data_IF_294129024550
#
_entry.id   IF_294129024550
#
_cell.length_a   1.000
_cell.length_b   1.000
_cell.length_c   1.000
_cell.angle_alpha   90.00
_cell.angle_beta   90.00
_cell.angle_gamma   90.00
#
_symmetry.space_group_name_H-M   'P 1'
#
loop_
_entity.id
_entity.type
_entity.pdbx_description
1 polymer ?
#
# COMPACT_ATOMS: atom_id res chain seq x y z
N UNK A 1 18.09 10.04 28.43
CA UNK A 1 18.90 8.85 28.33
C UNK A 1 17.86 7.64 29.56
N UNK A 2 17.68 6.67 29.11
CA UNK A 2 17.15 5.66 29.81
C UNK A 2 17.74 4.56 30.35
N UNK A 3 17.90 3.93 31.22
CA UNK A 3 19.04 3.22 32.24
C UNK A 3 18.20 1.45 31.95
N UNK A 4 19.27 0.75 31.31
CA UNK A 4 18.84 -0.55 31.49
C UNK A 4 19.60 -1.43 32.73
N UNK A 5 19.62 -2.52 32.59
CA UNK A 5 20.31 -3.91 33.58
C UNK A 5 19.99 -5.14 33.00
N UNK A 6 21.33 -5.43 32.44
CA UNK A 6 21.72 -6.78 31.94
C UNK A 6 22.23 -7.33 32.96
N UNK A 7 21.55 -8.80 32.79
CA UNK A 7 21.94 -9.82 34.11
C UNK A 7 22.64 -11.36 33.39
N UNK A 8 23.94 -11.70 33.92
CA UNK A 8 24.52 -12.35 33.02
C UNK A 8 24.76 -13.30 34.55
N UNK A 9 24.33 -14.83 34.63
CA UNK A 9 24.41 -15.42 35.74
C UNK A 9 24.24 -14.96 36.86
N UNK A 10 24.67 -14.72 37.50
CA UNK A 10 24.86 -13.93 38.91
C UNK A 10 25.25 -12.52 39.00
N UNK A 11 25.40 -12.13 38.09
CA UNK A 11 26.06 -10.43 37.88
C UNK A 11 24.98 -10.05 37.58
N UNK A 12 24.93 -8.49 37.85
CA UNK A 12 24.19 -7.61 36.64
C UNK A 12 24.85 -6.34 36.40
N UNK A 13 25.03 -5.58 34.97
CA UNK A 13 25.77 -4.91 34.66
C UNK A 13 24.35 -3.57 34.54
N UNK A 14 24.60 -1.94 34.86
CA UNK A 14 23.70 -1.18 34.17
C UNK A 14 24.46 -0.37 33.13
N UNK A 15 23.58 -0.03 32.43
CA UNK A 15 24.42 0.80 30.98
C UNK A 15 22.96 2.03 30.79
N UNK A 16 23.48 3.26 30.37
CA UNK A 16 22.63 4.35 29.89
C UNK A 16 22.37 3.93 28.29
N UNK A 17 21.51 4.60 27.81
CA UNK A 17 21.19 4.38 26.46
C UNK A 17 20.75 5.98 26.00
N UNK A 18 20.95 6.09 25.01
CA UNK A 18 19.69 7.26 24.56
C UNK A 18 18.94 6.84 23.41
N UNK A 19 18.03 7.82 23.67
CA UNK A 19 16.68 7.18 22.37
C UNK A 19 16.77 6.65 21.21
N UNK A 20 17.76 6.94 20.46
CA UNK A 20 18.46 6.16 19.05
C UNK A 20 19.74 5.33 19.20
N UNK A 21 19.81 4.95 20.42
CA UNK A 21 21.17 3.97 20.30
C UNK A 21 20.14 2.50 20.37
N UNK A 22 21.10 1.33 19.73
CA UNK A 22 20.82 0.19 19.29
C UNK A 22 20.91 -0.81 21.03
N UNK A 23 19.99 -1.57 20.72
CA UNK A 23 20.75 -2.68 22.17
C UNK A 23 21.95 -3.70 21.84
N UNK A 24 22.80 -3.01 20.46
CA UNK A 24 23.94 -3.76 20.13
C UNK A 24 25.04 -3.28 20.97
N UNK A 25 24.66 -1.96 21.20
CA UNK A 25 25.76 -0.75 21.53
C UNK A 25 26.33 -1.29 23.24
N UNK A 26 24.36 -1.49 24.02
CA UNK A 26 24.23 -2.06 24.91
C UNK A 26 25.00 -3.33 25.04
N UNK A 27 24.76 -4.51 24.27
CA UNK A 27 25.37 -5.82 24.39
C UNK A 27 27.08 -5.87 24.42
N UNK A 28 27.73 -4.93 23.66
CA UNK A 28 29.16 -4.69 23.20
C UNK A 28 29.36 -4.35 24.44
N UNK A 29 28.75 -3.57 25.50
CA UNK A 29 29.56 -2.75 26.79
C UNK A 29 28.91 -4.20 28.10
N UNK A 30 28.26 -4.75 27.77
CA UNK A 30 27.80 -6.12 28.41
C UNK A 30 29.01 -6.92 28.46
N UNK A 31 29.51 -7.23 27.11
CA UNK A 31 30.39 -8.42 27.10
C UNK A 31 31.57 -8.24 27.53
N UNK A 32 32.02 -6.33 27.43
CA UNK A 32 33.13 -6.14 27.80
C UNK A 32 32.91 -5.76 29.43
N UNK A 33 31.92 -5.75 29.76
CA UNK A 33 31.52 -5.84 31.66
C UNK A 33 32.23 -6.87 31.79
N UNK A 34 31.39 -8.21 31.26
CA UNK A 34 31.01 -9.76 31.68
C UNK A 34 32.66 -10.64 31.41
N UNK A 35 33.08 -9.76 30.92
CA UNK A 35 34.40 -10.55 29.99
C UNK A 35 34.09 -11.96 29.41
N UNK A 36 32.95 -11.74 28.69
CA UNK A 36 32.75 -12.97 27.49
C UNK A 36 32.90 -12.77 26.53
N UNK A 37 33.36 -14.04 25.78
CA UNK A 37 33.74 -14.06 24.75
C UNK A 37 32.95 -13.20 23.53
N UNK A 38 33.81 -12.82 22.38
CA UNK A 38 33.07 -11.97 21.67
C UNK A 38 32.40 -12.69 20.39
N UNK A 39 32.88 -14.41 19.97
CA UNK A 39 32.39 -14.51 18.64
C UNK A 39 31.02 -16.03 19.13
N UNK A 40 30.59 -15.81 20.52
CA UNK A 40 29.17 -15.90 20.20
C UNK A 40 28.45 -15.47 20.11
N UNK A 41 27.08 -16.33 19.85
CA UNK A 41 25.75 -15.81 19.49
C UNK A 41 24.66 -15.16 20.51
N UNK A 42 25.13 -13.72 21.10
CA UNK A 42 24.61 -13.56 22.38
C UNK A 42 23.50 -13.17 22.43
N UNK A 43 22.40 -12.91 22.54
CA UNK A 43 20.94 -12.65 22.92
C UNK A 43 20.15 -11.83 24.19
N UNK A 44 19.36 -10.78 23.86
CA UNK A 44 18.91 -10.75 24.96
C UNK A 44 17.67 -11.33 25.25
N UNK A 45 17.38 -11.84 26.61
CA UNK A 45 15.81 -12.31 26.65
C UNK A 45 15.13 -11.02 27.87
N UNK A 46 13.58 -10.90 27.78
CA UNK A 46 12.83 -9.93 28.62
C UNK A 46 11.67 -10.69 29.17
N UNK A 47 10.89 -11.18 29.91
CA UNK A 47 10.08 -12.37 30.55
C UNK A 47 10.22 -13.47 29.56
N UNK A 48 11.42 -14.47 29.28
CA UNK A 48 10.95 -15.31 28.68
C UNK A 48 10.87 -15.22 26.84
N UNK A 49 11.09 -13.88 26.05
CA UNK A 49 10.83 -13.65 25.10
C UNK A 49 12.46 -12.88 24.28
N UNK A 50 12.70 -13.50 23.35
CA UNK A 50 13.91 -12.87 22.72
C UNK A 50 13.74 -11.14 22.00
N UNK A 51 14.69 -10.72 22.56
CA UNK A 51 13.98 -9.26 21.91
C UNK A 51 15.53 -8.77 20.64
N UNK A 52 14.98 -7.80 20.01
CA UNK A 52 15.82 -7.60 18.77
C UNK A 52 16.86 -6.43 18.66
N UNK A 53 18.03 -6.98 18.78
CA UNK A 53 19.33 -6.16 19.12
C UNK A 53 19.24 -4.46 18.15
N UNK A 54 19.03 -4.75 17.03
CA UNK A 54 18.85 -3.77 15.83
C UNK A 54 17.75 -2.70 15.91
N UNK A 55 17.12 -2.75 16.67
CA UNK A 55 15.94 -1.61 16.68
C UNK A 55 16.53 -0.85 17.66
N UNK A 56 16.23 0.76 17.44
CA UNK A 56 16.43 1.99 17.96
C UNK A 56 15.60 1.73 19.40
N UNK A 57 16.61 1.66 20.88
CA UNK A 57 15.50 1.83 22.28
C UNK A 57 14.22 2.42 22.20
N UNK A 58 13.76 3.84 21.39
CA UNK A 58 12.12 4.34 21.42
C UNK A 58 11.52 3.37 20.92
N UNK A 59 11.71 2.62 19.53
CA UNK A 59 11.09 1.63 19.02
C UNK A 59 10.40 0.18 20.02
N UNK A 60 11.47 0.00 20.83
CA UNK A 60 10.93 -1.40 21.37
C UNK A 60 10.17 -1.42 22.55
N UNK A 61 9.73 0.13 22.59
CA UNK A 61 8.15 0.40 23.32
C UNK A 61 8.39 -0.25 25.22
N UNK A 62 9.98 -0.09 25.37
CA UNK A 62 10.13 -0.51 26.95
C UNK A 62 10.44 0.51 27.77
N UNK A 63 10.11 0.45 28.82
CA UNK A 63 10.42 1.41 29.84
C UNK A 63 11.66 1.65 30.65
N UNK A 64 11.52 2.81 30.77
CA UNK A 64 12.91 3.01 31.56
C UNK A 64 13.44 1.79 32.89
N UNK A 65 14.63 1.56 32.85
CA UNK A 65 14.79 0.45 33.65
C UNK A 65 14.76 -0.72 33.55
N UNK A 66 14.21 -1.40 32.39
CA UNK A 66 14.12 -2.53 31.62
C UNK A 66 15.34 -3.34 31.99
N UNK A 67 14.69 -4.47 32.43
CA UNK A 67 16.28 -5.71 33.12
C UNK A 67 16.00 -6.65 31.44
N UNK A 68 17.10 -7.12 31.06
CA UNK A 68 17.52 -8.11 30.36
C UNK A 68 18.43 -9.33 31.08
N UNK A 69 18.28 -10.18 30.43
CA UNK A 69 19.24 -11.58 30.77
C UNK A 69 19.35 -11.90 29.30
N UNK A 70 21.24 -11.89 29.66
CA UNK A 70 22.14 -12.14 28.69
C UNK A 70 21.99 -13.82 28.24
N UNK A 71 21.64 -14.08 27.07
CA UNK A 71 22.10 -15.53 27.40
C UNK A 71 22.59 -15.85 25.70
N UNK A 72 23.60 -16.75 25.91
CA UNK A 72 24.68 -17.61 25.18
C UNK A 72 23.58 -18.87 23.89
N UNK A 73 23.34 -17.99 22.93
CA UNK A 73 22.69 -18.72 21.97
C UNK A 73 23.80 -19.70 21.16
N UNK A 74 24.68 -21.30 22.36
CA UNK A 74 25.16 -22.32 21.62
C UNK A 74 24.86 -21.86 20.18
N UNK A 75 25.23 -22.23 18.81
CA UNK A 75 25.47 -22.19 17.91
C UNK A 75 25.38 -23.85 17.89
N UNK A 76 24.58 -24.73 18.11
CA UNK A 76 24.74 -25.67 18.24
C UNK A 76 23.22 -26.90 17.14
N UNK A 77 22.32 -25.98 17.35
CA UNK A 77 20.77 -26.43 17.29
C UNK A 77 20.41 -26.18 15.87
N UNK A 78 21.07 -25.65 15.36
CA UNK A 78 20.22 -25.48 13.64
C UNK A 78 21.01 -25.81 12.55
N UNK A 79 22.41 -26.25 12.49
CA UNK A 79 22.61 -26.90 11.28
C UNK A 79 22.57 -28.24 10.91
N UNK A 80 21.76 -28.49 12.10
CA UNK A 80 21.16 -30.49 11.62
C UNK A 80 20.09 -30.59 11.12
N UNK A 81 19.33 -29.97 10.92
CA UNK A 81 17.81 -30.02 10.61
C UNK A 81 17.41 -30.41 9.58
N UNK A 82 16.95 -30.96 8.97
CA UNK A 82 16.89 -30.95 7.54
C UNK A 82 15.81 -29.62 7.55
N UNK A 83 15.69 -28.34 5.95
CA UNK A 83 15.27 -27.84 6.10
C UNK A 83 14.40 -28.51 4.63
N UNK A 84 12.49 -28.09 4.62
CA UNK A 84 11.85 -28.06 3.25
C UNK A 84 11.94 -26.79 3.13
N UNK A 85 12.20 -26.83 1.52
CA UNK A 85 12.19 -25.98 0.86
C UNK A 85 11.69 -25.65 -0.66
N UNK A 86 10.75 -25.28 -0.92
CA UNK A 86 10.07 -25.37 -1.75
C UNK A 86 10.44 -24.55 -3.19
N UNK A 87 10.97 -24.94 -4.13
CA UNK A 87 11.54 -24.24 -5.56
C UNK A 87 10.25 -24.36 -6.54
N UNK A 88 10.11 -23.17 -6.78
CA UNK A 88 8.88 -22.77 -8.07
C UNK A 88 9.62 -21.90 -9.19
N UNK A 89 9.66 -22.77 -10.00
CA UNK A 89 10.08 -22.35 -11.34
C UNK A 89 9.16 -22.08 -12.40
N UNK A 90 9.41 -20.35 -12.88
CA UNK A 90 8.42 -20.15 -14.19
C UNK A 90 8.26 -21.09 -14.77
N UNK A 91 7.20 -21.57 -15.62
CA UNK A 91 7.47 -22.63 -16.68
C UNK A 91 7.30 -23.82 -16.87
N UNK A 92 8.26 -24.38 -15.16
CA UNK A 92 8.38 -25.73 -15.04
C UNK A 92 7.85 -26.19 -13.78
N UNK A 93 7.05 -25.27 -12.80
CA UNK A 93 6.37 -25.69 -11.94
C UNK A 93 6.71 -25.59 -10.81
N UNK A 94 6.43 -26.49 -9.09
CA UNK A 94 6.96 -26.47 -8.40
C UNK A 94 7.28 -27.33 -7.68
N UNK A 95 8.29 -27.93 -6.84
CA UNK A 95 9.00 -28.77 -6.16
C UNK A 95 9.39 -28.42 -5.07
N UNK A 96 9.12 -29.28 -4.11
CA UNK A 96 9.56 -29.48 -2.07
C UNK A 96 10.98 -30.66 -2.28
N UNK A 97 11.63 -29.98 -1.89
CA UNK A 97 13.36 -30.61 -1.61
C UNK A 97 13.62 -30.53 -0.25
N UNK A 98 14.03 -31.51 0.71
CA UNK A 98 14.63 -31.51 2.05
C UNK A 98 16.28 -31.26 1.75
N UNK A 99 16.55 -30.35 2.26
CA UNK A 99 17.92 -29.29 1.89
C UNK A 99 18.54 -29.33 3.57
N UNK A 100 19.90 -29.47 3.72
CA UNK A 100 20.51 -29.12 4.98
C UNK A 100 21.00 -27.02 4.46
N UNK A 101 21.00 -26.89 5.71
CA UNK A 101 21.72 -25.45 6.01
C UNK A 101 22.87 -24.82 5.45
N UNK A 102 23.74 -25.68 5.43
CA UNK A 102 24.73 -25.67 4.86
C UNK A 102 25.29 -26.32 3.20
N UNK A 103 24.13 -27.11 2.73
CA UNK A 103 24.62 -27.24 1.39
C UNK A 103 24.64 -26.24 0.65
N UNK A 104 25.32 -26.31 -0.91
CA UNK A 104 25.55 -25.22 -1.52
C UNK A 104 24.37 -25.10 -2.70
N UNK A 105 23.21 -23.70 -3.06
CA UNK A 105 22.69 -23.55 -3.49
C UNK A 105 22.31 -24.32 -5.46
N UNK A 106 23.74 -24.00 -5.92
CA UNK A 106 23.39 -24.36 -7.40
C UNK A 106 23.64 -25.69 -7.40
N UNK A 107 24.76 -26.40 -6.50
CA UNK A 107 24.45 -28.12 -6.69
C UNK A 107 23.43 -28.72 -6.62
N UNK A 108 22.38 -28.20 -5.07
CA UNK A 108 21.28 -28.77 -4.97
C UNK A 108 19.89 -28.19 -6.60
N UNK A 109 20.40 -26.96 -7.25
CA UNK A 109 19.25 -26.86 -8.37
C UNK A 109 19.95 -27.37 -9.37
N UNK A 110 21.41 -28.12 -9.25
CA UNK A 110 21.69 -28.83 -10.82
C UNK A 110 21.20 -30.29 -10.57
N UNK A 111 20.95 -30.75 -9.45
CA UNK A 111 20.32 -31.89 -8.98
C UNK A 111 18.87 -32.08 -9.16
N UNK A 112 18.10 -31.14 -8.65
CA UNK A 112 17.06 -31.03 -9.13
C UNK A 112 16.53 -31.04 -10.85
N UNK A 113 17.38 -30.14 -11.23
CA UNK A 113 17.49 -29.80 -13.13
C UNK A 113 17.43 -31.64 -13.47
N UNK A 114 18.44 -32.53 -13.34
CA UNK A 114 18.92 -33.64 -13.76
C UNK A 114 17.73 -34.81 -13.21
N UNK A 115 17.00 -34.85 -12.35
CA UNK A 115 15.77 -35.54 -11.50
C UNK A 115 14.62 -35.44 -12.55
N UNK A 116 14.46 -33.71 -12.67
CA UNK A 116 13.17 -33.85 -13.35
C UNK A 116 13.10 -33.66 -15.03
N UNK A 117 14.56 -33.43 -15.52
CA UNK A 117 14.76 -33.47 -16.64
C UNK A 117 14.16 -31.96 -17.29
N UNK A 118 14.62 -31.22 -16.46
CA UNK A 118 14.02 -29.41 -16.83
C UNK A 118 15.11 -28.49 -17.80
N UNK A 119 14.63 -28.34 -19.04
CA UNK A 119 15.91 -27.65 -19.74
C UNK A 119 15.76 -26.41 -19.65
N UNK A 120 16.25 -25.70 -18.88
CA UNK A 120 16.94 -24.47 -18.32
C UNK A 120 18.41 -24.10 -18.27
N UNK A 121 19.17 -23.06 -18.85
CA UNK A 121 20.01 -22.39 -18.62
C UNK A 121 20.65 -21.91 -17.34
N UNK A 122 21.36 -22.64 -16.37
CA UNK A 122 21.69 -22.11 -15.09
C UNK A 122 22.16 -20.66 -14.61
N UNK A 123 22.79 -20.30 -16.20
CA UNK A 123 23.60 -19.14 -16.34
C UNK A 123 22.42 -17.34 -16.63
N UNK A 124 21.36 -18.26 -16.91
CA UNK A 124 20.06 -17.17 -17.51
C UNK A 124 19.02 -16.91 -16.34
N UNK A 125 19.70 -17.72 -14.74
CA UNK A 125 18.42 -18.17 -13.55
C UNK A 125 18.39 -16.64 -12.71
N UNK A 126 17.51 -16.11 -12.74
CA UNK A 126 17.51 -14.34 -11.43
C UNK A 126 16.54 -15.49 -10.28
N UNK A 127 17.02 -16.11 -9.09
CA UNK A 127 16.68 -16.42 -7.52
C UNK A 127 16.43 -15.70 -7.16
N UNK A 128 14.33 -15.31 -6.66
CA UNK A 128 14.35 -14.55 -5.97
C UNK A 128 14.16 -15.10 -4.05
N UNK A 129 14.69 -14.32 -3.68
CA UNK A 129 15.00 -15.02 -2.25
C UNK A 129 14.59 -13.70 -1.50
N UNK A 130 13.51 -14.14 -0.69
CA UNK A 130 12.19 -12.66 -0.17
C UNK A 130 12.36 -11.67 -0.75
N UNK A 131 12.78 -10.47 -0.57
CA UNK A 131 12.89 -9.19 -1.44
C UNK A 131 13.94 -8.98 -2.22
N UNK A 132 15.12 -9.49 -2.52
CA UNK A 132 16.13 -9.26 -2.88
C UNK A 132 16.39 -10.56 -4.38
N UNK A 133 16.83 -10.44 -5.51
CA UNK A 133 16.90 -10.80 -6.37
C UNK A 133 18.02 -11.11 -6.33
N UNK A 134 19.08 -12.33 -6.61
CA UNK A 134 20.38 -13.15 -6.63
C UNK A 134 20.96 -13.68 -7.98
N UNK A 135 21.71 -12.72 -8.71
CA UNK A 135 21.77 -13.70 -9.66
C UNK A 135 23.21 -15.15 -9.83
N UNK A 136 22.53 -15.61 -11.08
CA UNK A 136 24.07 -16.45 -11.21
C UNK A 136 25.22 -16.22 -10.74
N UNK A 137 26.05 -15.16 -10.78
CA UNK A 137 27.52 -14.71 -10.61
C UNK A 137 27.43 -14.94 -8.67
N UNK A 138 26.23 -14.24 -8.00
CA UNK A 138 26.11 -14.22 -6.91
C UNK A 138 25.81 -16.12 -6.07
N UNK A 139 25.76 -16.87 -6.86
CA UNK A 139 24.89 -17.88 -6.40
C UNK A 139 25.98 -19.03 -5.79
N UNK A 140 27.43 -18.40 -7.04
CA UNK A 140 28.06 -19.51 -7.39
C UNK A 140 28.83 -20.34 -5.92
N UNK A 141 28.96 -19.44 -4.46
CA UNK A 141 29.21 -19.48 -3.46
C UNK A 141 28.69 -19.64 -2.16
N UNK A 142 27.34 -19.60 -2.51
CA UNK A 142 26.33 -19.44 -1.75
C UNK A 142 25.65 -20.69 -0.46
N UNK A 143 25.88 -20.77 -0.03
CA UNK A 143 24.97 -22.31 0.99
C UNK A 143 23.50 -21.34 1.70
N UNK A 144 22.69 -22.53 1.59
CA UNK A 144 21.27 -22.09 2.23
C UNK A 144 20.91 -21.21 3.45
N UNK A 145 21.66 -21.00 4.62
CA UNK A 145 22.41 -20.32 5.31
C UNK A 145 22.45 -18.86 5.58
N UNK A 146 23.72 -19.03 4.01
CA UNK A 146 23.86 -17.45 3.62
C UNK A 146 23.37 -16.59 2.77
N UNK A 147 22.01 -17.54 2.22
CA UNK A 147 20.69 -17.05 1.58
C UNK A 147 19.66 -16.45 2.51
N UNK A 148 19.65 -16.47 3.82
CA UNK A 148 19.05 -16.77 4.82
C UNK A 148 17.77 -17.92 4.73
N UNK A 149 17.74 -18.54 4.37
CA UNK A 149 17.27 -20.07 4.38
C UNK A 149 17.28 -20.63 5.92
N UNK A 150 16.80 -20.12 6.56
CA UNK A 150 16.61 -20.73 8.09
C UNK A 150 15.52 -22.04 8.57
N UNK A 151 14.96 -21.44 7.92
CA UNK A 151 13.04 -22.25 7.81
C UNK A 151 12.95 -22.50 6.38
N UNK A 152 11.27 -23.48 6.86
CA UNK A 152 11.02 -24.21 5.49
C UNK A 152 10.35 -22.92 4.75
N UNK A 153 11.05 -22.36 3.32
CA UNK A 153 10.67 -20.92 2.79
C UNK A 153 10.66 -21.94 1.45
N UNK A 154 9.48 -20.85 0.66
CA UNK A 154 9.33 -20.89 -0.98
C UNK A 154 10.28 -19.84 -1.76
N UNK A 155 11.16 -20.80 -3.05
CA UNK A 155 11.91 -19.58 -3.35
C UNK A 155 11.46 -20.05 -4.78
N UNK A 156 11.17 -18.88 -5.24
CA UNK A 156 11.01 -18.59 -7.02
C UNK A 156 11.89 -18.38 -7.64
N UNK A 157 12.55 -19.00 -8.87
CA UNK A 157 13.35 -18.93 -9.56
C UNK A 157 13.13 -18.73 -11.03
N UNK A 158 13.26 -17.47 -12.05
CA UNK A 158 12.83 -17.16 -12.68
C UNK A 158 13.87 -16.56 -13.61
N UNK A 159 13.82 -16.80 -15.35
CA UNK A 159 14.69 -16.63 -15.86
C UNK A 159 14.73 -14.92 -15.98
N UNK A 160 16.22 -14.20 -16.81
CA UNK A 160 16.38 -13.58 -17.27
C UNK A 160 16.50 -13.28 -18.87
N UNK A 161 15.74 -12.90 -18.83
CA UNK A 161 15.99 -12.49 -20.76
C UNK A 161 16.74 -11.76 -21.00
N UNK A 162 17.56 -11.90 -22.07
CA UNK A 162 18.83 -11.18 -22.50
C UNK A 162 18.35 -9.79 -23.07
N UNK A 163 17.07 -9.36 -23.33
CA UNK A 163 17.12 -8.20 -23.94
C UNK A 163 17.26 -7.07 -22.94
N UNK A 164 17.03 -7.36 -21.43
CA UNK A 164 16.84 -6.02 -20.66
C UNK A 164 18.58 -6.27 -19.90
N UNK A 165 19.76 -6.29 -20.70
CA UNK A 165 21.15 -5.84 -20.30
C UNK A 165 21.75 -4.60 -20.88
N UNK A 166 21.38 -3.80 -20.97
CA UNK A 166 22.42 -2.50 -21.46
C UNK A 166 21.93 -0.91 -20.37
N UNK A 167 22.58 -1.16 -19.13
CA UNK A 167 22.76 0.11 -18.29
C UNK A 167 24.09 -0.09 -18.19
N UNK A 168 25.23 0.50 -19.19
CA UNK A 168 26.72 1.11 -18.87
C UNK A 168 26.83 2.22 -17.94
N UNK A 169 27.43 1.71 -16.70
CA UNK A 169 27.48 3.02 -15.99
C UNK A 169 29.03 4.12 -17.20
N UNK A 170 28.98 5.11 -17.08
CA UNK A 170 29.85 6.12 -17.15
C UNK A 170 30.38 7.44 -16.76
N UNK A 171 31.22 7.64 -16.08
CA UNK A 171 31.32 8.60 -15.45
C UNK A 171 31.81 10.10 -16.12
N UNK A 172 31.94 11.37 -15.42
CA UNK A 172 32.06 12.19 -15.39
C UNK A 172 33.43 12.56 -16.97
N UNK A 173 33.38 13.65 -17.68
CA UNK A 173 34.56 14.91 -18.09
C UNK A 173 33.95 15.99 -18.78
N UNK A 174 34.27 17.25 -17.88
CA UNK A 174 33.89 18.35 -18.17
C UNK A 174 34.17 19.22 -19.92
N UNK A 175 33.76 19.98 -20.62
CA UNK A 175 33.99 20.89 -21.30
C UNK A 175 33.00 21.87 -21.57
N UNK A 176 33.13 23.32 -21.30
CA UNK A 176 32.41 24.44 -21.54
C UNK A 176 32.66 25.17 -22.87
N UNK A 177 32.34 25.68 -23.80
CA UNK A 177 32.11 27.38 -23.39
C UNK A 177 30.54 27.69 -23.90
N UNK A 178 30.27 28.74 -23.33
CA UNK A 178 29.65 29.93 -23.45
C UNK A 178 29.24 30.51 -24.82
N UNK A 179 28.60 31.67 -24.99
CA UNK A 179 26.97 31.72 -24.97
C UNK A 179 26.07 32.38 -26.58
N UNK A 180 25.21 32.11 -26.01
CA UNK A 180 24.32 33.34 -26.98
C UNK A 180 22.52 33.33 -27.21
N UNK A 181 21.95 34.30 -26.55
CA UNK A 181 20.56 34.93 -25.94
C UNK A 181 19.36 34.23 -26.38
N UNK A 182 18.66 34.69 -25.06
CA UNK A 182 17.64 35.06 -24.78
C UNK A 182 16.13 35.11 -26.22
N UNK A 183 15.34 34.05 -25.49
CA UNK A 183 13.90 34.57 -26.30
C UNK A 183 13.12 34.47 -24.41
N UNK A 184 12.83 35.15 -24.15
CA UNK A 184 11.43 34.77 -22.58
C UNK A 184 10.39 34.27 -23.31
N UNK A 185 9.76 33.10 -22.47
CA UNK A 185 8.78 32.39 -22.50
C UNK A 185 7.29 33.12 -22.12
N UNK A 186 6.16 33.44 -22.97
CA UNK A 186 4.85 34.06 -22.83
C UNK A 186 4.03 33.28 -22.58
N UNK A 187 3.96 34.26 -20.62
CA UNK A 187 2.77 33.07 -19.98
C UNK A 187 1.45 33.28 -20.81
N UNK A 188 0.92 32.34 -21.05
CA UNK A 188 -0.86 32.47 -21.50
C UNK A 188 -1.29 31.53 -20.20
N UNK A 189 -1.77 32.10 -19.25
CA UNK A 189 -2.77 31.20 -18.19
C UNK A 189 -3.92 30.97 -18.95
N UNK A 190 -3.80 29.90 -19.15
CA UNK A 190 -5.35 29.29 -19.48
C UNK A 190 -6.04 28.45 -18.64
N UNK A 191 -6.80 28.90 -17.76
CA UNK A 191 -7.42 28.73 -16.98
C UNK A 191 -8.69 27.48 -17.46
N UNK A 192 -8.13 26.14 -17.47
CA UNK A 192 -8.65 24.72 -17.81
C UNK A 192 -10.51 25.14 -16.78
N UNK A 193 -11.28 25.41 -17.51
CA UNK A 193 -12.56 25.26 -17.18
C UNK A 193 -13.17 23.72 -17.35
N UNK A 194 -13.58 23.47 -16.83
CA UNK A 194 -13.91 21.83 -17.22
C UNK A 194 -15.38 21.88 -18.43
N UNK A 195 -14.85 21.36 -19.56
CA UNK A 195 -15.76 21.19 -20.48
C UNK A 195 -17.01 19.88 -19.78
N UNK A 196 -18.69 20.21 -20.51
CA UNK A 196 -19.56 18.86 -19.93
C UNK A 196 -19.34 17.42 -20.47
N UNK A 197 -19.16 16.61 -19.53
CA UNK A 197 -19.09 15.64 -19.64
C UNK A 197 -19.83 15.02 -21.03
N UNK A 198 -19.62 14.43 -22.45
CA UNK A 198 -20.15 13.95 -23.35
C UNK A 198 -21.22 13.13 -22.69
N UNK A 199 -22.37 12.73 -22.43
CA UNK A 199 -23.40 11.30 -21.86
C UNK A 199 -23.01 10.33 -23.24
N UNK A 200 -22.67 9.26 -22.83
CA UNK A 200 -21.97 8.12 -23.79
C UNK A 200 -21.22 8.09 -24.90
N UNK A 201 -20.25 9.11 -24.37
CA UNK A 201 -18.86 9.07 -24.68
C UNK A 201 -17.50 8.08 -24.48
N UNK A 202 -17.37 7.22 -25.07
CA UNK A 202 -16.13 6.25 -24.42
C UNK A 202 -14.89 7.04 -24.46
N UNK A 203 -14.26 6.79 -23.46
CA UNK A 203 -12.60 7.52 -22.89
C UNK A 203 -12.05 6.45 -21.91
N UNK A 204 -10.88 5.90 -23.26
CA UNK A 204 -10.19 5.00 -22.62
C UNK A 204 -8.93 5.24 -21.72
N UNK A 205 -8.36 4.76 -20.70
CA UNK A 205 -7.18 5.35 -19.82
C UNK A 205 -6.23 3.88 -19.67
N UNK A 206 -5.22 4.08 -20.24
CA UNK A 206 -3.83 3.20 -19.79
C UNK A 206 -3.20 3.01 -18.84
N UNK A 207 -2.39 2.14 -17.90
CA UNK A 207 -1.69 2.36 -17.12
C UNK A 207 -0.62 3.34 -17.27
N UNK A 208 -0.06 4.18 -16.66
CA UNK A 208 0.83 4.76 -17.03
C UNK A 208 2.42 3.50 -16.77
N UNK A 209 3.15 4.47 -17.39
CA UNK A 209 4.62 3.57 -17.12
C UNK A 209 4.86 4.05 -15.62
N UNK A 210 4.83 5.26 -14.70
CA UNK A 210 5.13 5.79 -14.31
C UNK A 210 4.73 4.94 -13.00
N UNK A 211 5.31 4.19 -12.06
CA UNK A 211 4.81 3.42 -11.26
C UNK A 211 4.28 4.96 -10.18
N UNK A 212 3.37 4.65 -9.75
CA UNK A 212 2.53 5.22 -8.80
C UNK A 212 3.27 5.73 -7.32
N UNK A 213 3.95 4.25 -6.91
CA UNK A 213 4.86 4.14 -6.07
C UNK A 213 6.03 4.97 -5.50
N UNK A 214 6.42 5.75 -7.22
CA UNK A 214 7.46 6.34 -6.59
C UNK A 214 6.81 7.98 -6.87
N UNK A 215 5.46 8.60 -6.49
CA UNK A 215 4.86 9.80 -6.53
C UNK A 215 4.41 9.16 -5.10
N UNK A 216 4.08 8.18 -4.45
CA UNK A 216 3.62 7.95 -3.34
C UNK A 216 4.70 7.85 -2.19
N UNK A 217 6.11 7.36 -2.88
CA UNK A 217 7.48 7.61 -2.01
C UNK A 217 7.82 9.09 -1.41
N UNK A 218 8.12 9.81 -2.80
CA UNK A 218 8.44 11.49 -2.70
C UNK A 218 7.27 12.26 -1.92
N UNK A 219 5.90 11.31 -1.07
CA UNK A 219 5.08 11.73 -0.28
C UNK A 219 5.00 11.25 1.29
N UNK A 220 6.38 11.66 1.96
CA UNK A 220 6.80 11.53 2.87
C UNK A 220 5.67 12.07 3.66
N UNK A 221 4.74 11.31 4.50
CA UNK A 221 3.86 11.83 5.30
C UNK A 221 4.12 11.41 6.28
N UNK A 222 4.81 12.93 7.43
CA UNK A 222 5.33 12.85 8.36
C UNK A 222 4.11 12.18 9.37
N UNK A 223 5.43 11.71 10.70
CA UNK A 223 4.59 10.96 11.73
C UNK A 223 3.20 11.41 12.46
N UNK A 224 3.38 12.72 12.66
CA UNK A 224 2.08 13.89 12.78
C UNK A 224 1.00 13.58 12.27
N UNK A 225 0.81 12.85 11.17
CA UNK A 225 0.10 12.76 10.24
C UNK A 225 -1.06 11.34 10.80
N UNK A 226 -0.28 10.37 11.68
CA UNK A 226 -1.00 9.18 11.94
C UNK A 226 -1.05 9.70 13.75
N UNK A 227 -0.70 10.82 14.32
CA UNK A 227 -1.13 11.40 15.37
C UNK A 227 -2.77 11.59 15.91
N UNK A 228 -3.57 11.38 16.04
CA UNK A 228 -4.70 11.85 16.75
C UNK A 228 -5.42 13.33 17.06
N UNK A 229 -5.53 13.83 16.37
CA UNK A 229 -5.53 15.49 16.78
C UNK A 229 -6.72 15.64 17.40
N UNK A 230 -6.70 17.15 18.50
CA UNK A 230 -8.02 17.11 19.36
C UNK A 230 -9.38 17.40 18.57
N UNK A 231 -9.50 17.91 17.23
CA UNK A 231 -10.77 18.29 16.52
C UNK A 231 -11.27 17.01 15.85
N UNK A 232 -9.98 15.87 16.04
CA UNK A 232 -10.73 14.04 15.41
C UNK A 232 -10.89 13.54 16.45
N UNK A 233 -10.38 13.62 17.60
CA UNK A 233 -10.61 13.28 19.01
C UNK A 233 -12.13 13.38 19.59
N UNK A 234 -13.03 14.96 19.45
CA UNK A 234 -13.73 15.69 19.42
C UNK A 234 -14.75 15.12 19.09
N UNK A 235 -14.63 14.49 17.19
CA UNK A 235 -15.75 14.12 16.25
C UNK A 235 -15.51 12.65 16.33
N UNK A 236 -14.55 11.93 17.28
CA UNK A 236 -14.99 10.78 17.73
C UNK A 236 -15.79 10.27 18.91
N UNK A 237 -15.52 11.39 19.85
CA UNK A 237 -16.39 11.45 20.79
C UNK A 237 -17.74 11.36 20.35
N UNK A 238 -17.91 12.59 19.83
CA UNK A 238 -19.32 12.78 19.46
C UNK A 238 -19.96 11.46 18.44
N UNK A 239 -19.28 10.83 17.93
CA UNK A 239 -19.55 9.59 17.11
C UNK A 239 -19.99 8.10 18.13
N UNK A 240 -19.24 8.22 18.96
CA UNK A 240 -19.48 7.51 20.21
C UNK A 240 -20.58 7.75 21.13
N UNK A 241 -20.84 8.89 21.23
CA UNK A 241 -21.84 9.58 21.99
C UNK A 241 -23.09 8.83 21.59
N UNK A 242 -23.28 9.37 20.14
CA UNK A 242 -24.11 8.95 19.27
C UNK A 242 -24.37 7.68 18.87
N UNK A 243 -23.15 6.85 19.09
CA UNK A 243 -23.51 5.62 19.14
C UNK A 243 -24.19 4.55 20.74
N UNK A 244 -23.43 5.07 21.52
CA UNK A 244 -23.33 4.65 22.99
C UNK A 244 -25.11 4.75 23.57
N UNK A 245 -25.89 5.67 22.60
CA UNK A 245 -27.14 6.08 23.48
C UNK A 245 -27.91 4.26 23.83
N UNK A 246 -28.05 4.62 25.13
CA UNK A 246 -28.49 3.58 25.75
C UNK A 246 -29.01 1.77 25.17
N UNK A 247 -27.70 1.33 26.29
CA UNK A 247 -27.39 -0.04 25.71
C UNK A 247 -27.67 -0.51 24.52
N UNK A 248 -27.69 -0.47 23.65
CA UNK A 248 -28.31 -0.79 22.20
C UNK A 248 -28.56 0.03 21.22
N UNK A 249 -28.03 1.39 21.49
CA UNK A 249 -28.17 2.44 20.10
C UNK A 249 -29.77 2.73 20.07
N UNK A 250 -29.76 3.69 19.13
CA UNK A 250 -31.61 4.32 18.98
C UNK A 250 -31.63 3.63 18.50
N UNK A 251 -33.22 3.23 18.97
CA UNK A 251 -34.30 2.03 18.74
C UNK A 251 -34.60 2.46 17.28
N UNK A 252 -34.17 1.59 16.04
CA UNK A 252 -34.68 1.74 14.78
C UNK A 252 -36.37 1.62 14.52
N UNK A 253 -37.09 2.43 15.48
CA UNK A 253 -38.28 2.80 14.92
C UNK A 253 -39.38 2.93 13.36
N UNK A 254 -40.00 2.65 13.47
CA UNK A 254 -40.58 2.70 12.12
C UNK A 254 -40.91 4.02 11.09
N UNK A 255 -40.82 4.73 11.44
CA UNK A 255 -40.51 6.19 11.34
C UNK A 255 -39.10 6.68 10.77
N UNK A 256 -37.87 6.31 11.97
CA UNK A 256 -36.53 6.03 11.52
C UNK A 256 -36.33 5.47 9.85
N UNK A 257 -36.83 4.18 9.94
CA UNK A 257 -36.54 3.58 8.92
C UNK A 257 -37.18 4.20 7.54
N UNK A 258 -38.27 4.76 7.56
CA UNK A 258 -39.09 5.61 6.42
C UNK A 258 -38.04 6.65 6.52
N UNK A 259 -37.80 7.50 7.40
CA UNK A 259 -36.90 8.77 6.75
C UNK A 259 -35.35 7.54 6.34
N UNK A 260 -35.00 7.02 6.97
CA UNK A 260 -33.50 6.85 6.33
C UNK A 260 -33.52 6.12 4.91
N UNK A 261 -35.06 5.92 4.52
CA UNK A 261 -35.47 5.29 2.64
C UNK A 261 -35.26 6.42 1.97
N UNK A 262 -35.89 7.82 2.80
CA UNK A 262 -36.69 8.53 1.58
C UNK A 262 -35.32 9.25 1.50
N UNK A 263 -34.22 9.31 3.06
CA UNK A 263 -32.96 10.05 2.14
C UNK A 263 -31.72 9.55 1.70
N UNK A 264 -32.22 8.04 1.55
CA UNK A 264 -31.43 7.53 0.35
C UNK A 264 -31.86 7.29 -0.86
N UNK A 265 -33.09 7.31 -0.81
CA UNK A 265 -34.08 7.62 -2.17
C UNK A 265 -33.49 8.93 -2.83
N UNK A 266 -33.74 10.15 -1.83
CA UNK A 266 -33.23 11.29 -2.35
C UNK A 266 -31.76 12.03 -2.24
N UNK A 267 -30.94 10.80 -1.73
CA UNK A 267 -29.51 10.94 -2.65
C UNK A 267 -29.01 10.43 -3.55
N UNK A 268 -29.76 9.01 -4.16
CA UNK A 268 -29.76 8.18 -5.18
C UNK A 268 -30.73 9.31 -6.60
N UNK A 269 -31.83 10.27 -6.17
CA UNK A 269 -32.37 10.70 -7.26
C UNK A 269 -31.08 12.52 -7.02
N UNK A 270 -30.54 12.21 -6.34
CA UNK A 270 -29.36 13.61 -6.38
C UNK A 270 -28.49 13.19 -7.42
N UNK A 271 -28.54 12.00 -8.08
CA UNK A 271 -27.14 11.63 -8.70
C UNK A 271 -27.66 11.70 -10.37
N UNK A 272 -27.50 13.20 -11.04
CA UNK A 272 -27.02 13.73 -12.22
C UNK A 272 -25.82 12.25 -13.02
N UNK A 273 -25.62 11.89 -13.10
CA UNK A 273 -24.25 11.66 -13.63
C UNK A 273 -23.56 10.36 -13.03
N UNK A 274 -23.71 9.23 -14.02
CA UNK A 274 -23.41 7.52 -13.01
C UNK A 274 -22.30 7.24 -14.36
N UNK A 275 -20.97 7.55 -13.60
CA UNK A 275 -19.85 7.16 -14.16
C UNK A 275 -19.55 5.44 -14.01
N UNK A 276 -19.69 4.74 -15.31
CA UNK A 276 -19.03 3.32 -15.25
C UNK A 276 -17.63 3.28 -15.72
N UNK A 277 -17.09 2.85 -15.35
CA UNK A 277 -15.57 2.26 -15.49
C UNK A 277 -15.42 0.99 -15.84
N UNK A 278 -14.92 0.28 -16.92
CA UNK A 278 -14.74 -1.53 -17.02
C UNK A 278 -13.53 -1.40 -17.18
N UNK A 279 -13.02 -2.59 -16.03
CA UNK A 279 -11.62 -3.27 -16.39
C UNK A 279 -11.71 -4.16 -17.33
N UNK A 280 -10.71 -3.90 -17.95
CA UNK A 280 -10.65 -5.27 -18.84
C UNK A 280 -8.96 -6.00 -18.60
N UNK A 281 -8.59 -7.21 -18.64
CA UNK A 281 -7.97 -8.07 -18.51
C UNK A 281 -6.57 -7.66 -18.85
N UNK A 282 -6.73 -6.78 -20.27
CA UNK A 282 -5.03 -6.10 -20.28
C UNK A 282 -4.74 -5.27 -19.37
N UNK A 283 -5.52 -4.94 -18.32
CA UNK A 283 -5.31 -3.32 -17.16
C UNK A 283 -5.55 -2.09 -17.93
N UNK A 284 -6.61 -2.09 -19.07
CA UNK A 284 -7.38 -1.15 -19.75
C UNK A 284 -8.19 -0.54 -19.13
N UNK A 285 -8.35 0.48 -19.05
CA UNK A 285 -10.07 0.92 -17.97
C UNK A 285 -10.98 1.75 -19.20
N UNK A 286 -11.98 1.52 -19.22
CA UNK A 286 -13.06 2.27 -20.27
C UNK A 286 -13.68 2.91 -19.09
N UNK A 287 -13.95 4.41 -19.24
CA UNK A 287 -15.11 4.60 -18.48
C UNK A 287 -16.12 5.81 -19.24
N UNK A 288 -17.22 5.46 -19.04
CA UNK A 288 -18.23 5.88 -19.91
C UNK A 288 -19.36 6.83 -18.80
N UNK A 289 -19.85 7.77 -19.27
CA UNK A 289 -21.12 8.45 -18.55
C UNK A 289 -22.42 8.08 -18.88
N UNK A 290 -23.26 7.99 -18.11
CA UNK A 290 -23.94 7.25 -18.57
C UNK A 290 -25.55 8.38 -17.67
N UNK A 291 -26.55 8.08 -17.55
CA UNK A 291 -27.86 8.79 -16.70
C UNK A 291 -28.11 7.69 -15.84
N UNK A 292 -28.47 8.22 -14.73
CA UNK A 292 -29.55 7.22 -13.30
C UNK A 292 -30.26 5.98 -14.83
N UNK A 293 -30.78 6.80 -15.21
CA UNK A 293 -32.09 6.37 -16.08
C UNK A 293 -31.97 5.54 -17.16
N UNK A 294 -30.58 5.30 -17.49
CA UNK A 294 -30.13 4.28 -18.20
C UNK A 294 -30.62 2.99 -17.86
N UNK A 295 -30.15 1.71 -19.27
CA UNK A 295 -30.45 0.67 -19.03
C UNK A 295 -28.94 -0.50 -19.15
N UNK A 296 -29.14 -1.72 -18.44
CA UNK A 296 -27.75 -2.24 -18.58
C UNK A 296 -27.76 -2.45 -20.01
N UNK A 297 -28.49 -2.86 -21.16
CA UNK A 297 -28.30 -2.82 -22.36
C UNK A 297 -27.82 -1.64 -22.84
N UNK A 298 -28.12 -0.53 -22.63
CA UNK A 298 -27.19 0.60 -23.40
C UNK A 298 -25.67 0.24 -22.95
N UNK A 299 -25.69 0.02 -21.37
CA UNK A 299 -24.12 0.05 -21.06
C UNK A 299 -23.71 -1.15 -22.01
N UNK A 300 -24.44 -2.53 -22.14
CA UNK A 300 -23.39 -3.24 -22.93
C UNK A 300 -23.27 -3.43 -24.66
N UNK A 301 -24.42 -1.97 -24.86
CA UNK A 301 -23.90 -1.63 -26.30
C UNK A 301 -23.14 -0.78 -26.67
N UNK A 302 -22.88 0.24 -25.88
CA UNK A 302 -21.94 1.09 -25.66
C UNK A 302 -20.54 0.25 -25.60
N UNK A 303 -20.10 -0.43 -25.00
CA UNK A 303 -19.48 -0.74 -24.69
C UNK A 303 -18.84 -2.16 -25.67
N UNK A 304 -19.76 -2.89 -26.55
CA UNK A 304 -19.41 -3.51 -27.68
C UNK A 304 -19.05 -3.24 -28.93
N UNK A 305 -19.56 -1.48 -29.11
CA UNK A 305 -18.90 -0.66 -29.72
C UNK A 305 -17.51 0.10 -29.57
N UNK A 306 -17.10 -0.42 -28.65
CA UNK A 306 -16.13 0.28 -27.81
C UNK A 306 -14.92 -0.75 -28.66
N UNK A 307 -15.54 -2.54 -28.38
CA UNK A 307 -14.43 -3.63 -28.72
C UNK A 307 -14.25 -3.55 -30.32
N UNK A 308 -12.91 -4.10 -30.21
CA UNK A 308 -11.99 -4.41 -31.75
C UNK A 308 -13.47 -5.33 -32.61
N UNK A 309 -14.20 -6.31 -32.00
CA UNK A 309 -15.19 -7.22 -32.12
C UNK A 309 -16.60 -6.79 -31.94
N UNK A 310 -17.12 -6.33 -32.68
CA UNK A 310 -18.90 -5.88 -32.08
C UNK A 310 -19.64 -6.98 -31.16
N UNK A 311 -19.29 -8.32 -31.94
CA UNK A 311 -20.15 -9.75 -31.81
C UNK A 311 -19.66 -10.45 -30.42
N UNK A 312 -18.71 -9.49 -29.95
CA UNK A 312 -18.29 -10.70 -28.92
C UNK A 312 -19.15 -10.61 -27.58
N UNK A 313 -19.39 -11.87 -27.43
CA UNK A 313 -19.54 -12.69 -26.17
C UNK A 313 -18.99 -12.19 -25.25
N UNK A 314 -19.61 -10.88 -23.78
CA UNK A 314 -19.03 -10.87 -22.78
C UNK A 314 -19.57 -10.72 -21.41
N UNK A 315 -19.56 -11.08 -20.43
CA UNK A 315 -20.34 -10.30 -19.11
C UNK A 315 -19.34 -9.71 -18.49
N UNK A 316 -19.93 -8.48 -17.60
CA UNK A 316 -19.94 -7.67 -17.09
C UNK A 316 -20.14 -8.61 -15.28
N UNK A 317 -19.30 -7.98 -14.66
CA UNK A 317 -18.83 -8.28 -13.01
C UNK A 317 -18.80 -7.19 -12.47
N UNK A 318 -20.05 -6.86 -11.43
CA UNK A 318 -19.53 -6.52 -9.88
C UNK A 318 -18.20 -6.97 -9.11
N UNK A 319 -17.63 -5.96 -8.76
CA UNK A 319 -16.26 -6.90 -7.82
C UNK A 319 -16.79 -7.04 -6.32
N UNK A 320 -16.92 -6.57 -5.52
CA UNK A 320 -17.56 -6.92 -4.56
C UNK A 320 -18.94 -6.30 -4.05
N UNK A 321 -19.48 -7.56 -3.57
CA UNK A 321 -19.68 -9.27 -4.04
C UNK A 321 -19.58 -9.29 -5.16
N UNK A 322 -19.11 -10.54 -5.75
CA UNK A 322 -18.90 -11.04 -7.52
C UNK A 322 -20.45 -11.35 -7.74
N UNK A 323 -20.97 -10.09 -8.37
CA UNK A 323 -22.33 -10.23 -8.68
C UNK A 323 -22.05 -10.29 -10.67
N UNK A 324 -22.46 -11.20 -11.70
CA UNK A 324 -22.67 -10.96 -12.49
C UNK A 324 -24.15 -10.24 -13.06
N UNK A 325 -23.27 -9.25 -14.11
CA UNK A 325 -24.89 -8.13 -14.35
C UNK A 325 -25.16 -9.01 -15.93
N UNK A 326 -26.78 -9.33 -15.97
CA UNK A 326 -27.18 -9.44 -17.22
C UNK A 326 -27.43 -8.26 -18.36
N UNK A 327 -27.56 -8.64 -19.99
CA UNK A 327 -27.99 -7.52 -20.21
C UNK A 327 -29.74 -7.34 -20.13
N UNK A 328 -29.81 -6.69 -19.17
CA UNK A 328 -31.37 -6.52 -18.95
C UNK A 328 -32.09 -5.33 -19.00
N UNK A 329 -33.35 -4.80 -18.67
CA UNK A 329 -33.46 -3.49 -18.80
C UNK A 329 -33.71 -2.77 -17.72
N UNK A 330 -33.09 -3.85 -16.46
CA UNK A 330 -32.81 -2.88 -15.01
C UNK A 330 -31.97 -1.75 -15.46
N UNK A 331 -32.41 -0.50 -14.03
CA UNK A 331 -32.12 0.71 -14.49
C UNK A 331 -30.60 0.72 -13.70
N UNK A 332 -29.45 2.04 -14.01
CA UNK A 332 -28.49 1.82 -13.00
C UNK A 332 -28.62 2.03 -11.93
N UNK A 333 -29.24 3.41 -11.43
CA UNK A 333 -29.45 3.77 -10.10
C UNK A 333 -30.23 2.92 -9.36
N UNK A 334 -31.47 2.41 -10.06
CA UNK A 334 -32.70 1.86 -9.00
C UNK A 334 -32.76 0.48 -8.67
N UNK A 335 -32.03 -0.19 -10.22
CA UNK A 335 -32.29 -1.84 -9.39
C UNK A 335 -30.93 -2.05 -9.03
N UNK A 336 -29.87 -1.64 -9.77
CA UNK A 336 -28.37 -1.89 -9.64
C UNK A 336 -27.64 -1.22 -8.65
N UNK A 337 -28.30 -0.05 -7.78
CA UNK A 337 -27.56 0.63 -7.21
C UNK A 337 -26.20 1.03 -7.35
N UNK A 338 -26.25 1.79 -8.57
CA UNK A 338 -24.60 2.56 -9.15
C UNK A 338 -24.94 3.51 -8.55
N UNK A 339 -23.62 3.75 -7.77
CA UNK A 339 -23.50 5.06 -7.81
C UNK A 339 -23.21 5.89 -8.67
N UNK A 340 -22.51 7.27 -8.27
CA UNK A 340 -22.17 8.25 -9.12
C UNK A 340 -20.75 7.39 -9.92
N UNK A 341 -19.76 6.78 -9.18
CA UNK A 341 -18.46 6.29 -9.96
C UNK A 341 -18.76 4.73 -9.46
N UNK A 342 -18.95 3.76 -10.51
CA UNK A 342 -19.07 2.36 -10.94
C UNK A 342 -18.30 1.87 -10.88
N UNK A 343 -17.44 0.69 -10.71
CA UNK A 343 -16.46 -0.04 -11.19
C UNK A 343 -16.78 -1.02 -11.69
N UNK A 344 -16.92 -1.76 -12.94
CA UNK A 344 -16.69 -3.63 -13.34
C UNK A 344 -15.87 -3.78 -14.14
N UNK A 345 -15.77 -5.21 -14.04
CA UNK A 345 -15.00 -5.85 -14.44
C UNK A 345 -15.22 -6.41 -15.45
N UNK A 346 -14.78 -6.48 -16.91
CA UNK A 346 -15.43 -7.25 -18.29
C UNK A 346 -14.33 -8.86 -18.13
N UNK A 347 -15.07 -9.71 -18.79
CA UNK A 347 -14.96 -10.97 -18.65
C UNK A 347 -15.31 -11.56 -20.13
N UNK A 348 -14.38 -12.21 -21.11
CA UNK A 348 -14.89 -12.33 -22.01
C UNK A 348 -14.94 -13.96 -22.17
N UNK A 349 -15.97 -14.99 -23.39
CA UNK A 349 -15.93 -16.58 -23.08
C UNK A 349 -14.17 -16.66 -23.79
N UNK A 350 -14.14 -15.84 -24.54
CA UNK A 350 -12.59 -16.40 -25.77
C UNK A 350 -11.64 -15.70 -25.37
N UNK A 351 -10.92 -16.16 -24.18
CA UNK A 351 -9.85 -15.71 -23.71
C UNK A 351 -8.61 -15.67 -24.56
N UNK A 352 -8.14 -15.85 -25.71
CA UNK A 352 -7.53 -15.65 -26.60
C UNK A 352 -6.86 -14.22 -27.16
N UNK A 353 -7.80 -12.68 -26.83
CA UNK A 353 -7.34 -12.00 -27.07
C UNK A 353 -6.81 -11.21 -26.21
N UNK A 354 -5.35 -10.73 -26.75
CA UNK A 354 -4.46 -9.61 -25.93
C UNK A 354 -4.54 -8.47 -25.95
N UNK A 355 -5.58 -7.80 -26.60
CA UNK A 355 -5.93 -6.64 -26.54
C UNK A 355 -7.93 -6.32 -26.90
N UNK A 356 -8.65 -5.74 -25.72
CA UNK A 356 -9.84 -5.49 -25.94
C UNK A 356 -10.48 -4.38 -26.73
N UNK A 357 -9.92 -3.39 -26.51
CA UNK A 357 -10.47 -2.02 -26.96
C UNK A 357 -10.14 -1.68 -28.52
N UNK A 358 -10.55 -1.01 -29.23
CA UNK A 358 -10.58 -0.55 -30.64
C UNK A 358 -9.43 0.61 -30.72
N UNK A 359 -8.73 0.31 -31.54
CA UNK A 359 -7.47 1.00 -31.77
C UNK A 359 -7.51 2.95 -31.99
N UNK A 360 -9.15 3.14 -32.68
CA UNK A 360 -9.13 4.43 -32.36
C UNK A 360 -9.66 4.97 -31.12
N UNK A 361 -9.86 4.10 -29.85
CA UNK A 361 -9.98 4.63 -28.88
C UNK A 361 -8.99 5.02 -28.25
N UNK A 362 -7.98 3.72 -28.34
CA UNK A 362 -6.87 3.85 -27.60
C UNK A 362 -5.70 4.67 -27.88
N UNK A 363 -5.92 5.57 -29.27
CA UNK A 363 -5.29 7.01 -29.65
C UNK A 363 -5.38 8.01 -28.69
N UNK A 364 -7.14 7.86 -28.52
CA UNK A 364 -7.39 8.94 -27.59
C UNK A 364 -7.34 9.01 -25.83
N UNK A 365 -6.83 7.93 -25.95
CA UNK A 365 -6.92 6.74 -24.40
C UNK A 365 -5.51 7.73 -23.18
N UNK A 366 -6.48 8.56 -22.28
CA UNK A 366 -5.94 9.16 -21.32
C UNK A 366 -4.77 8.68 -20.33
N UNK A 367 -3.81 9.26 -19.78
CA UNK A 367 -2.83 8.25 -18.57
C UNK A 367 -4.15 8.18 -17.12
N UNK A 368 -3.81 7.28 -17.02
CA UNK A 368 -4.42 6.82 -15.71
C UNK A 368 -4.58 7.63 -14.72
N UNK A 369 -3.29 8.54 -14.34
CA UNK A 369 -2.70 10.51 -13.44
C UNK A 369 -3.93 10.96 -13.94
N UNK A 370 -4.33 10.88 -14.83
CA UNK A 370 -5.33 12.40 -15.30
C UNK A 370 -6.57 12.09 -15.03
N UNK A 371 -7.46 10.81 -14.20
CA UNK A 371 -8.37 10.88 -13.85
C UNK A 371 -8.74 11.32 -12.28
N UNK A 372 -9.78 12.93 -12.54
CA UNK A 372 -10.14 12.86 -11.20
C UNK A 372 -10.38 12.33 -10.26
N UNK A 373 -9.11 12.21 -9.43
CA UNK A 373 -8.95 11.47 -7.73
C UNK A 373 -10.08 12.20 -6.85
N UNK A 374 -10.77 11.86 -6.27
CA UNK A 374 -11.67 12.19 -5.27
C UNK A 374 -10.24 13.22 -4.27
N UNK A 375 -10.59 14.34 -4.17
CA UNK A 375 -9.89 15.08 -3.61
C UNK A 375 -10.35 14.39 -2.32
N UNK A 376 -9.77 13.82 -1.40
CA UNK A 376 -9.92 13.55 0.09
C UNK A 376 -9.02 14.87 0.46
N UNK A 377 -10.32 15.71 0.88
CA UNK A 377 -10.02 17.20 1.91
C UNK A 377 -9.03 16.54 2.59
N UNK A 378 -7.59 16.79 1.99
CA UNK A 378 -6.39 16.88 2.96
C UNK A 378 -6.45 18.39 3.42
N UNK A 379 -7.17 19.06 4.24
CA UNK A 379 -7.25 20.19 4.91
C UNK A 379 -5.44 20.25 5.01
N UNK A 380 -4.93 21.16 3.99
CA UNK A 380 -3.48 21.48 3.89
C UNK A 380 -3.76 23.13 4.71
N UNK A 381 -3.72 22.98 5.88
CA UNK A 381 -3.09 24.02 7.06
C UNK A 381 -1.68 24.68 6.35
N UNK A 382 -2.02 25.18 5.42
CA UNK A 382 -0.91 26.43 4.76
C UNK A 382 -0.75 27.65 6.44
N UNK A 383 0.18 27.45 6.68
CA UNK A 383 0.85 28.25 7.47
C UNK A 383 0.78 29.51 6.78
N UNK A 384 0.35 30.59 7.28
CA UNK A 384 0.71 31.60 6.59
C UNK A 384 1.22 32.53 7.58
N UNK A 385 2.46 33.21 7.26
CA UNK A 385 3.13 34.22 8.14
C UNK A 385 2.67 35.22 7.96
N UNK A 386 3.21 36.05 9.32
CA UNK A 386 2.55 37.24 9.97
C UNK A 386 3.26 38.15 9.50
N UNK A 387 2.30 39.18 8.66
CA UNK A 387 2.72 40.61 8.51
C UNK A 387 1.93 41.59 9.34
N UNK A 388 2.78 41.89 10.57
CA UNK A 388 2.34 43.61 11.51
C UNK A 388 2.09 44.57 10.50
N UNK A 389 0.69 45.71 10.65
CA UNK A 389 0.34 46.36 10.59
C UNK A 389 -0.90 46.62 11.48
N UNK A 390 -0.25 47.66 12.15
CA UNK A 390 -1.73 48.30 13.30
C UNK A 390 -2.70 49.20 12.20
N UNK A 391 -3.61 48.87 12.72
CA UNK A 391 -5.06 50.29 13.03
C UNK A 391 -6.07 50.01 13.89
N UNK A 392 -6.01 50.53 14.69
CA UNK A 392 -7.67 50.71 15.62
C UNK A 392 -8.59 51.14 15.10
N UNK A 393 -9.81 50.51 15.72
CA UNK A 393 -11.18 51.24 16.33
C UNK A 393 -12.54 49.93 16.21
N UNK A 394 -12.77 49.46 17.93
CA UNK A 394 -13.93 49.52 18.74
C UNK A 394 -15.10 48.79 18.58
N UNK A 395 -15.07 47.91 19.69
CA UNK A 395 -16.33 47.16 20.22
C UNK A 395 -17.50 46.56 19.38
N UNK A 396 -17.13 45.15 19.97
CA UNK A 396 -18.98 44.83 20.72
C UNK A 396 -19.07 43.47 21.27
N UNK A 397 -18.77 43.85 22.71
CA UNK A 397 -18.42 42.63 23.63
C UNK A 397 -20.15 42.07 23.57
N UNK A 398 -20.37 40.77 23.30
CA UNK A 398 -21.62 40.19 23.50
C UNK A 398 -21.11 38.72 24.82
N UNK A 399 -21.51 38.95 26.53
CA UNK A 399 -21.13 38.54 27.21
C UNK A 399 -21.51 37.02 27.66
N UNK A 400 -20.76 35.68 27.49
CA UNK A 400 -21.08 34.44 28.54
C UNK A 400 -22.03 34.99 29.45
N UNK A 401 -23.33 34.93 29.39
CA UNK A 401 -23.90 34.45 31.04
C UNK A 401 -25.60 33.86 31.20
N UNK A 402 -25.31 32.51 30.74
CA UNK A 402 -26.85 31.95 30.72
C UNK A 402 -26.44 30.54 31.33
N UNK A 403 -26.09 29.72 32.73
CA UNK A 403 -26.29 28.78 32.77
C UNK A 403 -27.83 28.64 33.53
N UNK A 404 -28.10 27.33 32.59
CA UNK A 404 -29.33 26.69 32.72
C UNK A 404 -29.95 26.61 34.24
N UNK A 405 -31.29 26.23 34.36
CA UNK A 405 -32.19 26.58 35.63
C UNK A 405 -32.30 25.06 36.44
N UNK A 406 -31.68 24.16 35.97
CA UNK A 406 -31.47 22.93 36.10
C UNK A 406 -29.74 22.48 36.90
N UNK A 407 -29.09 23.58 36.95
CA UNK A 407 -28.07 23.34 37.47
C UNK A 407 -27.58 24.17 38.89
N UNK A 408 -28.64 24.02 39.47
CA UNK A 408 -28.87 24.93 40.73
C UNK A 408 -29.68 24.26 41.94
N UNK A 409 -28.91 23.09 41.66
CA UNK A 409 -29.73 22.50 42.96
C UNK A 409 -28.39 22.64 44.33
N UNK A 410 -29.22 23.31 45.52
CA UNK A 410 -28.16 23.98 46.55
C UNK A 410 -27.91 22.60 47.41
N UNK A 411 -27.13 22.93 48.20
CA UNK A 411 -26.76 22.22 49.33
C UNK A 411 -27.55 22.67 50.38
N UNK A 412 -28.41 21.58 51.06
CA UNK A 412 -28.65 21.50 52.71
C UNK A 412 -29.02 20.12 52.68
#
# INVERSE_FOLDING_TARGET
MATVFVKYKFTTFRSKIAPNATLNDVLSQSLDHFNVSKDGSYHFLRNGKKIELNVPWRLLNLPAGAKFELIDVETKENSEKPIKIRFQIDGFGSMIREVQAQDVFLKTLQSLQQEKKWDFNLRDISVRVFNKAVYYSELENMSFASLGFVEPTSVRIGFIDAAASSIQLKDTEMENPMPEASVAPIKEDVQVSPEPHVIHKPTAYIPSEESIISQLITQDEGDDTYELTVDQARRYQQILSNKTGSLGGPLLTKRLREQRELEMRAKRNALKECFIRIKFPDLTFLEIVFKPSDTMKIVYNEVSKALIDEDMEFTLFQTHPMKELSADDSLLADDLEFGSKTVLLFKSINSNQELFLRSSILQHAKKLNDLNEVKIDQGSVSATKVDDESSTKVSKTKALNKIPKWLKLGKK
#
